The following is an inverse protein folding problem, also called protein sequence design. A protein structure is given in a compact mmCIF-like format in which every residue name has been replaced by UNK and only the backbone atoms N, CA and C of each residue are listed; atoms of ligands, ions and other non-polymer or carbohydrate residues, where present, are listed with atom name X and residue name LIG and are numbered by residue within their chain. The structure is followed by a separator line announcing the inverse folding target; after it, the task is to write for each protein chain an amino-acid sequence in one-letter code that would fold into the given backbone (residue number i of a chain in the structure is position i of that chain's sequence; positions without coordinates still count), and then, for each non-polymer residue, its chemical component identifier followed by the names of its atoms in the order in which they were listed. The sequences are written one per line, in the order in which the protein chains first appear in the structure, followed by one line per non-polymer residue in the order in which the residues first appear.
data_IF_566537525113
#
_entry.id   IF_566537525113
#
_cell.length_a   1.000
_cell.length_b   1.000
_cell.length_c   1.000
_cell.angle_alpha   90.00
_cell.angle_beta   90.00
_cell.angle_gamma   90.00
#
_symmetry.space_group_name_H-M   'P 1'
#
loop_
_entity.id
_entity.type
_entity.pdbx_description
1 polymer ?
#
# COMPACT_ATOMS: atom_id res chain seq x y z
N UNK A 1 -26.85 15.78 -6.00
CA UNK A 1 -26.39 14.83 -6.09
C UNK A 1 -25.34 14.32 -6.86
N UNK A 2 -25.71 14.98 -7.89
CA UNK A 2 -24.66 15.06 -9.39
C UNK A 2 -23.29 15.62 -9.14
N UNK A 3 -23.29 16.67 -8.55
CA UNK A 3 -21.93 16.72 -8.12
C UNK A 3 -21.29 16.35 -7.18
N UNK A 4 -21.54 15.90 -6.18
CA UNK A 4 -21.07 15.43 -4.71
C UNK A 4 -20.18 13.50 -5.60
N UNK A 5 -21.20 13.03 -6.44
CA UNK A 5 -20.47 11.79 -7.08
C UNK A 5 -19.19 11.68 -7.93
N UNK A 6 -19.57 13.09 -8.66
CA UNK A 6 -18.00 13.63 -9.12
C UNK A 6 -17.09 14.12 -8.56
N UNK A 7 -17.42 14.62 -7.31
CA UNK A 7 -16.13 14.65 -6.81
C UNK A 7 -15.76 13.33 -6.10
N UNK A 8 -16.13 12.60 -5.28
CA UNK A 8 -16.24 10.98 -5.49
C UNK A 8 -15.14 10.50 -6.65
N UNK A 9 -15.84 10.61 -7.83
CA UNK A 9 -15.06 10.19 -8.68
C UNK A 9 -13.11 10.81 -9.05
N UNK A 10 -13.59 11.70 -8.64
CA UNK A 10 -12.27 12.57 -8.71
C UNK A 10 -11.19 11.93 -7.76
N UNK A 11 -11.76 11.95 -6.52
CA UNK A 11 -10.74 11.64 -5.69
C UNK A 11 -10.31 10.17 -5.61
N UNK A 12 -11.30 9.40 -6.50
CA UNK A 12 -10.59 7.63 -7.16
C UNK A 12 -9.37 7.92 -7.23
N UNK A 13 -9.58 9.06 -8.95
CA UNK A 13 -8.73 9.19 -10.02
C UNK A 13 -7.27 10.49 -9.11
N UNK A 14 -7.47 10.87 -8.37
CA UNK A 14 -6.21 11.12 -7.33
C UNK A 14 -5.73 10.26 -6.72
N UNK A 15 -6.25 9.09 -5.64
CA UNK A 15 -5.83 8.07 -5.38
C UNK A 15 -4.95 7.23 -6.12
N UNK A 16 -5.49 6.73 -7.57
CA UNK A 16 -4.84 6.01 -8.68
C UNK A 16 -3.36 7.13 -8.78
N UNK A 17 -3.32 8.04 -9.25
CA UNK A 17 -2.14 9.02 -9.12
C UNK A 17 -0.97 9.09 -7.91
N UNK A 18 -1.92 8.82 -6.58
CA UNK A 18 -0.99 9.03 -5.50
C UNK A 18 -0.56 7.33 -5.31
N UNK A 19 -1.20 6.21 -5.84
CA UNK A 19 -0.82 5.17 -5.79
C UNK A 19 0.45 4.68 -6.88
N UNK A 20 0.41 5.56 -7.76
CA UNK A 20 1.47 5.54 -9.17
C UNK A 20 3.06 6.40 -8.97
N UNK A 21 2.39 7.52 -7.74
CA UNK A 21 3.94 7.94 -6.83
C UNK A 21 4.42 7.63 -6.37
N UNK A 22 3.45 6.38 -5.11
CA UNK A 22 4.33 5.45 -4.51
C UNK A 22 5.09 4.14 -5.13
N UNK A 23 4.57 3.87 -6.42
CA UNK A 23 5.43 2.68 -7.15
C UNK A 23 6.30 3.38 -7.95
N UNK A 24 6.32 4.40 -8.49
CA UNK A 24 7.62 5.39 -8.69
C UNK A 24 8.95 5.70 -7.59
N UNK A 25 8.19 6.36 -6.68
CA UNK A 25 9.13 6.63 -5.46
C UNK A 25 9.88 5.31 -4.73
N UNK A 26 8.70 4.00 -4.66
CA UNK A 26 9.37 2.97 -4.27
C UNK A 26 10.67 2.22 -5.06
N UNK A 27 10.42 2.15 -6.43
CA UNK A 27 10.94 1.92 -7.57
C UNK A 27 12.48 2.51 -7.58
N UNK A 28 12.27 4.15 -7.10
CA UNK A 28 13.50 4.63 -7.57
C UNK A 28 14.38 4.92 -6.23
N UNK A 29 13.74 5.24 -5.25
CA UNK A 29 14.62 5.90 -4.02
C UNK A 29 14.33 4.52 -2.49
N UNK A 30 13.58 3.53 -2.64
CA UNK A 30 13.27 2.46 -1.67
C UNK A 30 12.52 2.97 -0.55
N UNK A 31 11.61 4.49 -0.50
CA UNK A 31 11.85 5.01 0.73
C UNK A 31 9.79 5.59 0.00
N UNK A 32 8.92 5.38 0.86
CA UNK A 32 7.34 5.82 1.04
C UNK A 32 7.94 7.55 1.64
N UNK A 33 7.25 8.46 1.58
CA UNK A 33 7.42 9.83 2.05
C UNK A 33 6.10 9.74 3.21
N UNK A 34 6.05 10.71 4.56
CA UNK A 34 4.98 10.59 4.72
C UNK A 34 4.04 11.52 4.51
N UNK A 35 3.96 12.81 3.60
CA UNK A 35 3.13 12.86 2.99
C UNK A 35 2.20 12.52 2.00
N UNK A 36 2.82 11.51 1.26
CA UNK A 36 2.18 10.59 0.44
C UNK A 36 1.35 9.74 1.42
N UNK A 37 1.13 8.59 2.16
CA UNK A 37 0.39 8.07 3.14
C UNK A 37 -0.48 9.24 3.71
N UNK A 38 -0.30 10.46 4.11
CA UNK A 38 -1.08 11.60 4.60
C UNK A 38 -1.98 11.63 3.62
N UNK A 39 -1.76 11.92 2.54
CA UNK A 39 -2.82 12.43 1.44
C UNK A 39 -3.71 11.36 0.94
N UNK A 40 -3.18 10.20 0.45
CA UNK A 40 -4.11 8.88 0.59
C UNK A 40 -4.79 8.71 2.44
N UNK A 41 -4.69 9.23 3.34
CA UNK A 41 -5.53 9.08 4.23
C UNK A 41 -6.29 10.28 4.34
N UNK A 42 -5.91 11.73 3.89
CA UNK A 42 -7.07 12.88 3.91
C UNK A 42 -7.88 11.81 2.87
N UNK A 43 -7.94 11.76 1.57
CA UNK A 43 -8.64 11.94 0.28
C UNK A 43 -9.55 10.74 0.19
N UNK A 44 -9.16 9.39 1.42
CA UNK A 44 -10.15 8.73 1.90
C UNK A 44 -10.82 9.03 2.70
N UNK A 45 -10.70 9.70 4.33
CA UNK A 45 -11.47 10.36 4.92
C UNK A 45 -12.71 11.22 4.27
N UNK A 46 -12.04 11.86 3.19
CA UNK A 46 -13.02 13.15 2.43
C UNK A 46 -13.97 12.34 1.36
N UNK A 47 -13.90 10.98 1.01
CA UNK A 47 -14.51 10.10 -0.04
C UNK A 47 -15.85 9.71 1.15
N UNK A 48 -15.45 9.30 2.57
CA UNK A 48 -16.17 8.50 3.08
C UNK A 48 -17.12 10.04 3.73
N UNK A 49 -16.48 11.43 4.36
CA UNK A 49 -17.61 11.97 4.43
C UNK A 49 -18.68 12.72 3.51
N UNK A 50 -18.07 12.42 1.99
CA UNK A 50 -18.87 13.00 0.98
C UNK A 50 -20.13 11.44 1.06
N UNK A 51 -19.63 10.06 1.14
CA UNK A 51 -20.53 9.08 0.84
C UNK A 51 -21.69 9.02 2.13
N UNK A 52 -20.83 9.69 2.98
CA UNK A 52 -22.01 9.88 4.45
C UNK A 52 -23.08 11.16 4.07
N UNK A 53 -23.05 12.05 3.62
CA UNK A 53 -23.52 13.03 2.62
C UNK A 53 -24.40 12.78 1.47
N UNK A 54 -24.46 11.93 0.99
CA UNK A 54 -25.35 11.47 0.22
C UNK A 54 -25.94 9.86 0.90
N UNK A 55 -26.13 9.88 2.40
CA UNK A 55 -26.75 9.35 2.76
C UNK A 55 -26.26 6.95 2.50
N UNK A 56 -25.42 6.81 1.68
CA UNK A 56 -25.05 5.56 1.19
C UNK A 56 -24.18 5.04 2.16
N UNK A 57 -23.49 5.58 3.60
CA UNK A 57 -22.46 5.53 5.01
C UNK A 57 -22.66 5.79 5.98
N UNK A 58 -22.94 4.77 6.72
CA UNK A 58 -23.32 5.48 8.33
C UNK A 58 -22.21 6.13 9.07
N UNK A 59 -22.47 7.02 10.40
CA UNK A 59 -21.20 7.52 10.76
C UNK A 59 -20.87 6.65 11.66
N UNK A 60 -21.13 5.38 12.03
CA UNK A 60 -20.02 4.10 12.19
C UNK A 60 -19.10 3.58 11.72
N UNK A 61 -18.93 3.78 10.31
CA UNK A 61 -18.36 3.61 9.27
C UNK A 61 -16.92 3.84 9.24
N UNK A 62 -16.83 5.06 9.20
CA UNK A 62 -15.94 6.41 9.40
C UNK A 62 -14.91 6.10 11.37
N UNK A 63 -15.58 5.92 11.76
CA UNK A 63 -14.88 5.12 13.46
C UNK A 63 -14.88 3.66 13.40
N UNK A 64 -15.40 2.60 12.51
CA UNK A 64 -14.56 1.97 12.37
C UNK A 64 -13.33 1.91 11.32
N UNK A 65 -13.22 2.38 10.01
CA UNK A 65 -12.30 2.50 9.55
C UNK A 65 -11.00 3.16 10.03
N UNK A 66 -11.54 3.82 11.01
CA UNK A 66 -10.39 4.69 11.29
C UNK A 66 -9.67 3.67 12.39
N UNK A 67 -10.65 3.09 13.27
CA UNK A 67 -10.39 1.93 14.38
C UNK A 67 -9.36 0.66 13.72
N UNK A 68 -9.95 0.18 12.44
CA UNK A 68 -9.29 -0.63 11.81
C UNK A 68 -7.69 -0.17 11.07
N UNK A 69 -7.68 1.12 10.74
CA UNK A 69 -6.58 1.86 10.53
C UNK A 69 -5.42 1.77 11.54
N UNK A 70 -5.92 1.81 12.95
CA UNK A 70 -4.92 1.97 14.21
C UNK A 70 -4.35 0.42 14.37
N UNK A 71 -5.40 -0.51 14.45
CA UNK A 71 -5.64 -1.46 14.57
C UNK A 71 -4.53 -2.00 13.28
N UNK A 72 -4.38 -1.90 12.51
CA UNK A 72 -3.11 -2.07 11.33
C UNK A 72 -1.80 -2.05 11.52
N UNK A 73 -1.40 -0.80 11.92
CA UNK A 73 -0.64 -0.17 12.53
C UNK A 73 0.37 -0.86 13.63
N UNK A 74 -0.65 -1.42 15.18
CA UNK A 74 -0.19 -2.19 15.70
C UNK A 74 -0.13 -3.44 15.88
N UNK A 75 -1.12 -4.46 14.78
CA UNK A 75 -0.54 -5.85 14.30
C UNK A 75 0.51 -5.45 13.66
N UNK A 76 0.83 -4.72 12.74
CA UNK A 76 2.09 -4.21 11.96
C UNK A 76 3.97 -4.41 12.92
N UNK A 77 3.70 -3.87 14.20
CA UNK A 77 4.63 -3.33 14.83
C UNK A 77 5.84 -4.39 15.07
N UNK A 78 5.17 -5.51 15.33
CA UNK A 78 5.99 -6.40 15.27
C UNK A 78 6.98 -6.67 14.51
N UNK A 79 6.39 -6.82 13.13
CA UNK A 79 6.81 -6.88 12.24
C UNK A 79 7.91 -6.44 11.60
N UNK A 80 7.40 -5.16 11.68
CA UNK A 80 8.56 -3.43 11.78
C UNK A 80 10.09 -4.22 13.04
N UNK A 81 9.77 -3.79 13.81
CA UNK A 81 10.66 -4.67 14.45
C UNK A 81 11.71 -5.62 13.97
N UNK A 82 10.97 -6.92 13.81
CA UNK A 82 11.56 -8.07 12.80
C UNK A 82 12.38 -7.61 11.54
N UNK A 83 12.14 -6.45 11.22
CA UNK A 83 12.65 -5.60 9.73
C UNK A 83 11.92 -6.31 8.92
N UNK A 84 10.60 -6.87 8.64
CA UNK A 84 10.43 -7.50 7.49
C UNK A 84 9.94 -6.38 6.70
N UNK A 85 9.12 -5.27 7.35
CA UNK A 85 8.08 -3.93 6.57
C UNK A 85 9.48 -2.54 7.25
N UNK A 86 8.85 -1.99 5.92
CA UNK A 86 9.32 -0.17 6.42
C UNK A 86 8.34 -0.10 7.00
N UNK A 87 8.91 0.95 8.12
CA UNK A 87 7.54 2.24 8.43
C UNK A 87 6.74 2.56 7.51
N UNK A 88 7.16 2.85 6.41
CA UNK A 88 5.97 3.97 5.32
C UNK A 88 5.26 3.39 4.76
N UNK A 89 5.74 1.40 4.20
CA UNK A 89 4.83 0.78 4.00
C UNK A 89 3.62 0.28 4.95
N UNK A 90 3.81 0.57 6.31
CA UNK A 90 3.14 0.52 7.29
C UNK A 90 1.95 1.64 6.85
N UNK A 91 2.22 2.32 7.19
CA UNK A 91 1.42 4.13 7.53
C UNK A 91 1.25 4.10 6.02
N UNK A 92 1.11 3.42 5.16
CA UNK A 92 0.48 3.26 3.70
C UNK A 92 -0.74 2.35 3.68
N UNK A 93 -0.38 1.23 4.27
CA UNK A 93 -1.18 0.05 4.24
C UNK A 93 -2.39 0.76 5.25
N UNK A 94 -2.07 1.39 6.57
CA UNK A 94 -3.04 1.33 7.12
C UNK A 94 -3.79 2.77 6.52
N UNK A 95 -3.28 3.82 5.89
CA UNK A 95 -4.13 4.80 4.91
C UNK A 95 -5.01 4.71 4.02
N UNK A 96 -4.50 3.73 3.34
CA UNK A 96 -5.45 2.58 2.63
C UNK A 96 -6.62 2.06 2.80
N UNK A 97 -6.45 1.54 4.08
CA UNK A 97 -7.57 1.05 4.70
C UNK A 97 -8.18 1.55 5.16
N UNK A 98 -9.02 2.74 5.02
CA UNK A 98 -10.35 3.34 5.50
C UNK A 98 -11.01 3.45 3.67
N UNK A 99 -9.91 3.16 2.56
CA UNK A 99 -10.77 3.20 1.13
C UNK A 99 -11.79 1.66 1.08
N UNK A 100 -10.99 0.74 2.11
CA UNK A 100 -11.56 -0.44 1.82
C UNK A 100 -12.84 -0.85 2.87
N UNK A 101 -14.19 -1.29 2.60
CA UNK A 101 -14.72 -2.08 3.52
C UNK A 101 -14.25 -3.46 4.02
N UNK A 102 -14.84 -3.88 4.98
CA UNK A 102 -14.17 -5.04 5.49
C UNK A 102 -13.83 -6.72 5.15
N UNK A 103 -14.56 -6.75 3.76
CA UNK A 103 -14.54 -7.76 2.80
C UNK A 103 -13.46 -7.59 1.90
N UNK A 104 -12.95 -6.36 1.51
CA UNK A 104 -12.49 -5.57 0.58
C UNK A 104 -11.17 -5.85 1.41
N UNK A 105 -10.77 -5.38 2.17
CA UNK A 105 -9.63 -5.10 3.06
C UNK A 105 -8.66 -6.09 3.05
N UNK A 106 -9.81 -7.56 3.82
CA UNK A 106 -8.85 -8.67 3.50
C UNK A 106 -8.75 -9.39 2.11
N UNK A 107 -8.80 -9.00 1.50
CA UNK A 107 -8.60 -9.22 -0.24
C UNK A 107 -7.65 -8.51 -0.66
N UNK A 108 -7.03 -7.26 -0.28
CA UNK A 108 -6.50 -6.63 -0.03
C UNK A 108 -5.08 -6.41 0.93
N UNK A 109 -5.16 -6.73 1.96
CA UNK A 109 -4.13 -7.47 2.60
C UNK A 109 -3.65 -9.12 1.86
N UNK A 110 -4.77 -9.92 1.41
CA UNK A 110 -4.24 -10.98 1.07
C UNK A 110 -3.70 -10.94 -0.66
N UNK A 111 -3.98 -10.42 -1.59
CA UNK A 111 -3.29 -9.95 -2.50
C UNK A 111 -2.06 -9.27 -2.76
N UNK A 112 -1.84 -7.98 -1.85
CA UNK A 112 -0.59 -7.22 -1.11
C UNK A 112 0.41 -8.35 -0.36
N UNK A 113 0.42 -9.08 0.36
CA UNK A 113 0.83 -9.94 0.73
C UNK A 113 1.20 -11.38 -0.49
N UNK A 114 0.29 -11.55 -1.11
CA UNK A 114 0.73 -12.54 -2.65
C UNK A 114 1.93 -11.86 -3.46
N UNK A 115 1.66 -10.73 -3.59
CA UNK A 115 2.47 -10.08 -4.52
C UNK A 115 3.58 -9.27 -4.02
N UNK A 116 3.75 -9.36 -2.96
CA UNK A 116 5.33 -9.15 -1.53
C UNK A 116 5.62 -10.39 -1.95
N UNK A 117 5.41 -11.60 -1.27
CA UNK A 117 6.11 -12.44 -1.25
C UNK A 117 6.77 -12.78 -2.55
N UNK A 118 6.09 -12.79 -3.86
CA UNK A 118 6.09 -12.51 -5.11
C UNK A 118 7.42 -12.33 -5.45
N UNK A 119 7.41 -11.10 -5.30
CA UNK A 119 8.84 -10.05 -5.51
C UNK A 119 9.87 -10.41 -4.47
N UNK A 120 9.44 -10.83 -3.36
CA UNK A 120 10.65 -11.31 -2.49
C UNK A 120 11.24 -12.79 -3.28
N UNK A 121 10.31 -13.73 -3.83
CA UNK A 121 11.20 -14.99 -4.37
C UNK A 121 11.61 -13.95 -5.74
N UNK A 122 11.52 -13.61 -6.31
CA UNK A 122 11.98 -13.36 -7.79
C UNK A 122 13.26 -12.22 -6.96
N UNK A 123 13.43 -11.56 -6.31
CA UNK A 123 14.59 -10.68 -5.65
C UNK A 123 15.94 -11.83 -5.29
N UNK A 124 14.87 -13.05 -4.41
CA UNK A 124 16.09 -13.72 -4.00
C UNK A 124 16.81 -15.06 -4.96
N UNK A 125 15.59 -15.08 -5.63
CA UNK A 125 16.53 -15.99 -6.80
C UNK A 125 17.13 -15.03 -7.57
N UNK A 126 16.97 -14.02 -8.38
CA UNK A 126 17.91 -13.27 -9.06
C UNK A 126 19.59 -13.42 -8.31
N UNK A 127 19.25 -12.64 -6.73
CA UNK A 127 20.54 -12.57 -5.96
C UNK A 127 21.67 -13.82 -5.81
N UNK A 128 20.64 -15.08 -5.54
CA UNK A 128 21.07 -16.25 -5.64
C UNK A 128 21.82 -16.76 -7.17
N UNK A 129 21.56 -16.44 -8.27
CA UNK A 129 21.77 -16.63 -9.69
C UNK A 129 23.38 -15.81 -9.37
N UNK A 130 23.58 -14.39 -8.99
CA UNK A 130 24.40 -13.85 -8.95
C UNK A 130 25.26 -14.42 -8.29
N UNK A 131 25.06 -15.10 -7.02
CA UNK A 131 26.26 -15.82 -5.78
C UNK A 131 26.94 -16.72 -7.16
N UNK A 132 26.27 -17.29 -7.52
CA UNK A 132 26.70 -18.64 -7.96
C UNK A 132 27.30 -17.94 -9.41
N UNK A 133 26.86 -16.63 -9.94
CA UNK A 133 27.86 -16.15 -11.17
C UNK A 133 28.74 -15.82 -10.97
N UNK A 134 28.70 -14.93 -9.42
CA UNK A 134 29.98 -14.13 -8.90
C UNK A 134 31.64 -15.44 -8.69
N UNK A 135 30.79 -16.81 -8.10
CA UNK A 135 31.74 -17.55 -7.97
C UNK A 135 32.76 -18.36 -8.85
N UNK A 136 31.70 -18.09 -10.43
CA UNK A 136 32.29 -18.36 -11.82
C UNK A 136 33.08 -16.95 -12.29
N UNK A 137 32.65 -16.13 -12.00
CA UNK A 137 33.27 -14.45 -12.87
C UNK A 137 33.50 -13.47 -12.30
N UNK A 138 34.40 -13.32 -10.88
CA UNK A 138 34.70 -12.14 -9.71
C UNK A 138 33.97 -10.72 -10.58
N UNK A 139 32.81 -11.13 -10.27
CA UNK A 139 32.18 -9.48 -11.12
C UNK A 139 30.82 -9.36 -9.69
N UNK A 140 31.55 -8.07 -9.74
CA UNK A 140 31.37 -7.35 -8.13
C UNK A 140 29.98 -6.53 -8.69
N UNK A 141 29.14 -7.92 -8.53
CA UNK A 141 27.52 -7.00 -8.91
C UNK A 141 27.07 -6.91 -7.56
N UNK A 142 26.07 -5.45 -7.21
CA UNK A 142 25.64 -5.01 -6.09
C UNK A 142 24.23 -6.06 -6.10
N UNK A 143 24.03 -6.94 -4.70
CA UNK A 143 23.00 -7.28 -4.35
C UNK A 143 21.90 -6.83 -3.85
N UNK A 144 20.49 -7.16 -4.53
CA UNK A 144 19.21 -6.12 -3.97
C UNK A 144 19.14 -6.20 -2.73
N UNK A 145 19.25 -5.90 -1.55
CA UNK A 145 18.94 -6.04 -0.22
C UNK A 145 17.41 -5.74 0.06
N UNK A 146 16.67 -5.02 -0.17
CA UNK A 146 15.37 -4.64 -0.67
C UNK A 146 14.12 -4.99 -1.35
N UNK A 147 12.97 -5.45 -0.35
CA UNK A 147 11.92 -5.32 -1.51
C UNK A 147 11.08 -4.29 -1.62
N UNK A 148 11.09 -3.75 -3.12
CA UNK A 148 10.00 -2.65 -2.99
C UNK A 148 8.48 -3.26 -3.15
N UNK A 149 8.38 -2.97 -1.76
CA UNK A 149 6.68 -3.37 -1.23
C UNK A 149 5.32 -2.26 -1.25
N UNK A 150 6.18 -1.34 -2.01
CA UNK A 150 4.98 -0.13 -2.09
C UNK A 150 4.45 -0.40 -3.83
N UNK A 151 4.83 -1.22 -4.27
CA UNK A 151 4.69 -1.88 -5.83
C UNK A 151 3.36 -2.36 -5.36
N UNK A 152 3.46 -3.74 -4.31
CA UNK A 152 3.04 -5.08 -4.33
C UNK A 152 1.86 -4.20 -3.20
N UNK A 153 1.81 -3.52 -2.51
CA UNK A 153 0.88 -2.41 -1.90
C UNK A 153 -0.18 -1.82 -2.69
N UNK A 154 0.43 -0.93 -3.44
CA UNK A 154 -0.29 -0.25 -4.78
C UNK A 154 -0.76 -0.65 -6.08
N UNK A 155 -0.41 -2.20 -6.28
CA UNK A 155 -1.02 -3.24 -7.08
C UNK A 155 -2.25 -4.05 -6.40
N UNK A 156 -1.89 -4.61 -5.06
CA UNK A 156 -2.86 -5.06 -4.23
C UNK A 156 -4.16 -3.88 -4.41
N UNK A 157 -4.14 -2.98 -4.42
CA UNK A 157 -5.14 -1.99 -4.18
C UNK A 157 -6.03 -1.32 -5.55
N UNK A 158 -5.07 -1.48 -6.23
CA UNK A 158 -5.52 -1.50 -7.65
C UNK A 158 -6.95 -2.25 -8.23
N UNK A 159 -5.97 -3.95 -7.68
CA UNK A 159 -6.92 -4.91 -7.87
C UNK A 159 -8.18 -5.04 -7.20
N UNK A 160 -8.09 -4.60 -6.35
CA UNK A 160 -9.66 -4.17 -5.52
C UNK A 160 -10.19 -3.54 -5.71
N UNK A 161 -10.12 -2.00 -6.12
CA UNK A 161 -10.78 -0.56 -6.24
C UNK A 161 -11.27 -0.67 -7.70
N UNK A 162 -10.29 -0.97 -8.77
CA UNK A 162 -10.43 -0.62 -10.06
C UNK A 162 -10.54 -1.70 -10.78
#
# INVERSE_FOLDING_TARGET
MLTITLFITWLYYLLAVLLASAVYLDWRYRQLPNWLSLLVLLSGVATLLLQQALASASYDELGLRMLTALLLILAALPVYYLGGLAAGDIKLIAALSVWFEFEQLKTFLLLTTLIGGFLALIIICYNFCLTLLSFRYQSNKTKITTVPYGIAISLGTALVLF
#
